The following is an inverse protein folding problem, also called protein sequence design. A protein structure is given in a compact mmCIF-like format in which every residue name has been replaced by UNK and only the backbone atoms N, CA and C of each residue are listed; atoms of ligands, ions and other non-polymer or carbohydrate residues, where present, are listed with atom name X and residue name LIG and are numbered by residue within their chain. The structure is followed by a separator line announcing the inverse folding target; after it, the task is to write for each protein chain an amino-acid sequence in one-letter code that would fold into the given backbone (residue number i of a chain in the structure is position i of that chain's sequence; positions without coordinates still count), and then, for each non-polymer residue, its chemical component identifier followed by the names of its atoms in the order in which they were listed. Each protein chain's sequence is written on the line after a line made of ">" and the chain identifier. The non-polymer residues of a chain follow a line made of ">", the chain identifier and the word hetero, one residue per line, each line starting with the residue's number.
data_IF_982896105051
#
_entry.id   IF_982896105051
#
_cell.length_a   1.000
_cell.length_b   1.000
_cell.length_c   1.000
_cell.angle_alpha   90.00
_cell.angle_beta   90.00
_cell.angle_gamma   90.00
#
_symmetry.space_group_name_H-M   'P 1'
#
loop_
_entity.id
_entity.type
_entity.pdbx_description
1 polymer ?
#
# COMPACT_ATOMS: atom_id res chain seq x y z
N UNK A 1 13.23 -15.54 -10.62
CA UNK A 1 13.20 -16.28 -9.61
C UNK A 1 12.25 -16.54 -9.52
N UNK A 2 11.64 -18.32 -9.86
CA UNK A 2 10.55 -18.51 -9.52
C UNK A 2 9.80 -18.53 -7.99
N UNK A 3 8.81 -17.67 -7.53
CA UNK A 3 8.32 -17.99 -5.94
C UNK A 3 7.08 -18.65 -6.51
N UNK A 4 6.55 -19.83 -5.48
CA UNK A 4 5.38 -20.36 -5.19
C UNK A 4 4.69 -19.13 -5.18
N UNK A 5 4.80 -18.67 -4.03
CA UNK A 5 3.72 -17.63 -3.73
C UNK A 5 3.93 -16.33 -4.42
N UNK A 6 3.01 -15.15 -4.18
CA UNK A 6 2.57 -14.16 -5.05
C UNK A 6 1.93 -13.25 -3.50
N UNK A 7 2.34 -12.22 -3.12
CA UNK A 7 1.58 -11.13 -2.26
C UNK A 7 0.82 -10.21 -3.23
N UNK A 8 -0.38 -9.99 -2.40
CA UNK A 8 -1.35 -9.36 -3.45
C UNK A 8 -1.56 -7.71 -2.47
N UNK A 9 -1.32 -6.61 -2.84
CA UNK A 9 -1.46 -5.64 -1.95
C UNK A 9 -3.41 -5.16 -1.53
N UNK A 10 -3.60 -5.51 -0.13
CA UNK A 10 -5.22 -5.54 -0.11
C UNK A 10 -5.43 -4.52 0.55
N UNK A 11 -6.66 -3.87 0.59
CA UNK A 11 -7.39 -2.87 1.89
C UNK A 11 -7.36 -3.32 3.23
N UNK A 12 -7.11 -2.40 3.99
CA UNK A 12 -7.26 -2.64 5.27
C UNK A 12 -8.05 -2.31 5.98
N UNK A 13 -8.89 -2.70 7.42
CA UNK A 13 -9.71 -2.56 7.68
C UNK A 13 -9.91 -0.84 7.82
N UNK A 14 -8.85 -0.80 8.48
CA UNK A 14 -8.58 1.10 8.61
C UNK A 14 -8.80 1.89 7.15
N UNK A 15 -8.17 1.63 6.14
CA UNK A 15 -8.57 1.94 4.81
C UNK A 15 -9.72 2.02 4.57
N UNK A 16 -10.16 0.75 5.11
CA UNK A 16 -11.98 0.52 4.59
C UNK A 16 -12.69 1.88 5.52
N UNK A 17 -12.34 1.63 6.59
CA UNK A 17 -13.24 2.67 7.81
C UNK A 17 -13.26 4.50 7.20
N UNK A 18 -12.27 4.88 6.50
CA UNK A 18 -11.94 6.13 6.05
C UNK A 18 -12.84 6.36 4.82
N UNK A 19 -12.71 5.28 3.68
CA UNK A 19 -13.54 5.37 2.74
C UNK A 19 -15.08 5.34 3.37
N UNK A 20 -15.92 4.83 4.34
CA UNK A 20 -17.12 4.80 4.38
C UNK A 20 -17.21 6.32 4.98
N UNK A 21 -16.45 6.61 5.98
CA UNK A 21 -16.80 7.87 6.66
C UNK A 21 -16.65 9.02 5.49
N UNK A 22 -15.67 8.58 4.56
CA UNK A 22 -15.61 10.13 3.60
C UNK A 22 -17.18 10.10 2.72
N UNK A 23 -17.28 8.99 2.37
CA UNK A 23 -18.71 8.51 1.03
C UNK A 23 -19.91 8.95 2.59
N UNK A 24 -20.00 8.42 3.70
CA UNK A 24 -21.15 9.19 4.84
C UNK A 24 -21.11 10.69 4.42
N UNK A 25 -19.99 11.33 4.65
CA UNK A 25 -19.79 12.72 4.72
C UNK A 25 -20.84 13.50 3.77
N UNK A 26 -20.58 13.14 2.31
CA UNK A 26 -20.42 13.12 1.00
C UNK A 26 -21.91 13.17 1.32
N UNK A 27 -22.44 12.32 1.58
CA UNK A 27 -24.21 11.28 1.50
C UNK A 27 -24.89 12.39 2.40
N UNK A 28 -24.41 13.13 3.99
CA UNK A 28 -24.62 13.57 4.63
C UNK A 28 -24.93 15.18 3.77
N UNK A 29 -23.84 15.56 3.34
CA UNK A 29 -23.83 16.75 2.27
C UNK A 29 -25.04 17.23 1.37
N UNK A 30 -25.40 15.88 0.58
CA UNK A 30 -26.39 16.08 -0.34
C UNK A 30 -27.98 15.56 -0.01
N UNK A 31 -28.15 15.27 1.76
CA UNK A 31 -29.47 15.25 2.58
C UNK A 31 -29.81 13.85 1.53
N UNK A 32 -29.04 12.82 1.08
CA UNK A 32 -29.37 11.41 0.95
C UNK A 32 -29.04 10.60 1.64
N UNK A 33 -29.48 9.92 2.80
CA UNK A 33 -28.70 8.72 3.41
C UNK A 33 -28.89 7.24 2.89
N UNK A 34 -27.28 6.88 2.71
CA UNK A 34 -26.97 5.73 1.91
C UNK A 34 -26.60 4.76 2.37
N UNK A 35 -26.53 3.59 1.90
CA UNK A 35 -25.98 2.12 2.39
C UNK A 35 -24.78 1.88 1.93
N UNK A 36 -23.49 1.82 2.13
CA UNK A 36 -21.85 1.98 1.63
C UNK A 36 -21.66 0.98 2.20
N UNK A 37 -20.97 0.07 1.15
CA UNK A 37 -20.15 -1.03 1.41
C UNK A 37 -18.66 -0.97 0.74
N UNK A 38 -17.99 -1.94 1.88
CA UNK A 38 -16.83 -1.37 1.37
C UNK A 38 -15.91 -3.35 1.10
N UNK A 39 -15.25 -3.45 0.26
CA UNK A 39 -14.37 -5.08 -0.17
C UNK A 39 -13.46 -5.26 -0.16
N UNK A 40 -12.32 -6.24 -0.02
CA UNK A 40 -11.36 -6.16 -0.31
C UNK A 40 -10.99 -6.84 -1.47
N UNK A 41 -9.53 -6.53 -1.89
CA UNK A 41 -9.06 -6.99 -3.14
C UNK A 41 -9.86 -9.08 -3.39
N UNK A 42 -10.36 -9.91 -2.70
CA UNK A 42 -10.80 -10.65 -3.18
C UNK A 42 -12.30 -10.77 -3.41
N UNK A 43 -13.25 -9.78 -3.03
CA UNK A 43 -14.57 -8.99 -3.40
C UNK A 43 -15.10 -9.53 -2.37
N UNK A 44 -14.38 -10.08 -0.61
CA UNK A 44 -14.89 -10.18 0.82
C UNK A 44 -14.86 -8.89 1.33
N UNK A 45 -16.35 -9.01 2.01
CA UNK A 45 -16.79 -7.64 2.91
C UNK A 45 -15.94 -7.45 3.71
N UNK A 46 -15.51 -6.28 3.38
CA UNK A 46 -14.35 -5.62 4.97
C UNK A 46 -15.30 -4.77 5.86
N UNK A 47 -16.11 -3.96 5.33
CA UNK A 47 -17.24 -2.80 6.29
C UNK A 47 -18.41 -2.49 5.19
N UNK A 48 -19.22 -2.20 6.50
CA UNK A 48 -20.71 -1.72 5.88
C UNK A 48 -21.13 -0.89 7.11
N UNK A 49 -21.68 0.05 6.01
CA UNK A 49 -22.47 1.33 7.03
C UNK A 49 -24.08 1.47 6.61
N UNK A 50 -24.80 1.43 7.04
CA UNK A 50 -26.25 1.83 6.65
C UNK A 50 -26.70 3.39 7.42
N UNK A 51 -26.91 4.41 6.69
CA UNK A 51 -27.46 5.96 7.13
C UNK A 51 -28.50 5.42 7.47
N UNK A 52 -29.11 6.55 8.83
CA UNK A 52 -30.53 6.44 9.21
C UNK A 52 -30.91 7.11 7.77
N UNK A 53 -32.37 6.03 7.78
CA UNK A 53 -33.19 6.71 6.42
C UNK A 53 -32.64 6.06 4.78
N UNK A 54 -31.95 5.22 5.31
CA UNK A 54 -31.56 4.20 3.96
C UNK A 54 -32.32 3.10 3.58
N UNK A 55 -32.51 2.48 2.62
CA UNK A 55 -33.41 1.80 2.62
C UNK A 55 -32.67 0.51 2.81
N UNK A 56 -33.40 -0.45 3.33
CA UNK A 56 -33.17 -1.77 4.16
C UNK A 56 -32.91 -2.87 2.80
N UNK A 57 -34.16 -2.65 1.35
CA UNK A 57 -33.32 -3.07 0.29
C UNK A 57 -32.16 -3.01 -0.94
N UNK A 58 -31.27 -1.97 0.01
CA UNK A 58 -30.30 -1.72 -0.89
C UNK A 58 -29.50 -2.09 -0.02
N UNK A 59 -29.24 -3.01 1.07
CA UNK A 59 -27.97 -3.40 1.24
C UNK A 59 -27.34 -4.69 0.84
N UNK A 60 -28.08 -5.66 0.17
CA UNK A 60 -27.53 -6.75 -0.48
C UNK A 60 -27.10 -6.09 -1.89
N UNK A 61 -27.88 -4.99 -2.44
CA UNK A 61 -27.39 -4.77 -3.83
C UNK A 61 -26.26 -3.94 -3.89
N UNK A 62 -26.11 -3.42 -2.66
CA UNK A 62 -24.23 -1.71 -2.42
C UNK A 62 -23.36 -3.26 -2.13
N UNK A 63 -23.78 -4.25 -1.49
CA UNK A 63 -22.27 -4.93 -1.20
C UNK A 63 -22.01 -5.84 -2.55
N UNK A 64 -22.81 -6.25 -3.41
CA UNK A 64 -22.98 -6.87 -4.52
C UNK A 64 -22.28 -6.02 -5.50
N UNK A 65 -22.77 -4.87 -5.29
CA UNK A 65 -22.02 -4.06 -6.81
C UNK A 65 -20.78 -3.83 -6.20
N UNK A 66 -20.48 -3.46 -5.30
CA UNK A 66 -19.24 -3.37 -4.60
C UNK A 66 -18.11 -5.28 -5.23
N UNK A 67 -18.29 -5.86 -4.82
CA UNK A 67 -18.05 -7.17 -5.40
C UNK A 67 -18.11 -7.62 -6.70
N UNK A 68 -18.72 -6.93 -6.95
CA UNK A 68 -19.06 -6.68 -8.92
C UNK A 68 -17.50 -6.13 -9.58
N UNK A 69 -17.83 -4.53 -8.85
CA UNK A 69 -16.69 -4.10 -9.02
C UNK A 69 -15.19 -4.46 -8.98
N UNK A 70 -14.71 -4.88 -7.62
CA UNK A 70 -13.57 -5.97 -7.36
C UNK A 70 -13.59 -7.00 -8.30
N UNK A 71 -14.25 -7.75 -8.42
CA UNK A 71 -14.27 -8.63 -9.79
C UNK A 71 -13.73 -8.56 -10.84
N UNK A 72 -14.48 -7.37 -11.29
CA UNK A 72 -14.45 -6.79 -13.00
C UNK A 72 -13.47 -5.84 -12.87
N UNK A 73 -12.80 -5.01 -11.80
CA UNK A 73 -11.85 -4.47 -12.00
C UNK A 73 -12.44 -2.75 -12.88
N UNK A 74 -13.32 -2.83 -12.36
CA UNK A 74 -14.61 -1.45 -13.73
C UNK A 74 -15.60 -1.37 -12.60
N UNK A 75 -15.79 -0.19 -12.90
CA UNK A 75 -17.44 0.61 -12.09
C UNK A 75 -18.50 -0.19 -12.91
N UNK A 76 -19.28 -0.36 -12.14
CA UNK A 76 -20.48 -1.12 -12.03
C UNK A 76 -21.28 -0.48 -13.28
N UNK A 77 -21.14 1.31 -13.64
CA UNK A 77 -21.90 1.97 -14.62
C UNK A 77 -21.43 1.04 -15.62
N UNK A 78 -19.70 1.16 -15.89
CA UNK A 78 -19.44 0.50 -17.18
C UNK A 78 -19.91 -0.97 -17.43
N UNK A 79 -20.02 -1.44 -16.64
CA UNK A 79 -20.25 -3.26 -16.75
C UNK A 79 -22.41 -3.13 -17.29
N UNK A 80 -22.55 -1.75 -16.73
CA UNK A 80 -24.37 -1.73 -17.01
C UNK A 80 -24.54 -0.85 -18.92
N UNK A 81 -23.51 -0.82 -19.37
CA UNK A 81 -23.49 -0.27 -20.49
C UNK A 81 -23.06 -1.36 -21.24
N UNK A 82 -21.92 -2.77 -21.49
CA UNK A 82 -21.91 -3.96 -22.32
C UNK A 82 -22.88 -4.90 -21.80
N UNK A 83 -24.19 -4.75 -20.64
CA UNK A 83 -24.70 -5.90 -20.34
C UNK A 83 -26.51 -5.71 -21.03
N UNK A 84 -26.57 -6.66 -22.35
CA UNK A 84 -27.95 -6.53 -22.67
C UNK A 84 -28.56 -6.56 -21.57
N UNK A 85 -30.08 -6.03 -21.70
CA UNK A 85 -30.96 -5.61 -20.68
C UNK A 85 -31.75 -7.19 -20.33
N UNK A 86 -31.98 -8.12 -21.39
CA UNK A 86 -32.25 -9.68 -21.23
C UNK A 86 -31.18 -9.64 -19.77
N UNK A 87 -29.94 -9.65 -19.58
CA UNK A 87 -28.90 -10.22 -18.67
C UNK A 87 -29.06 -9.93 -17.02
N UNK A 88 -29.48 -8.29 -16.97
CA UNK A 88 -29.63 -7.53 -16.22
C UNK A 88 -30.74 -7.84 -15.00
N UNK A 89 -31.11 -8.43 -15.35
CA UNK A 89 -32.22 -9.04 -14.23
C UNK A 89 -31.41 -10.42 -13.43
N UNK A 90 -30.62 -11.23 -14.24
CA UNK A 90 -30.18 -12.08 -13.70
C UNK A 90 -28.90 -11.85 -13.04
N UNK A 91 -28.30 -10.75 -13.30
CA UNK A 91 -27.17 -10.01 -12.95
C UNK A 91 -27.74 -9.59 -11.20
N UNK A 92 -28.73 -9.13 -11.50
CA UNK A 92 -29.43 -8.04 -10.11
C UNK A 92 -29.87 -9.02 -9.35
N UNK A 93 -29.97 -9.92 -9.65
CA UNK A 93 -30.63 -11.24 -8.47
C UNK A 93 -29.58 -10.99 -7.03
N UNK A 94 -30.85 -11.02 -5.89
CA UNK A 94 -29.99 -10.98 -4.24
C UNK A 94 -29.74 -12.12 -3.84
N UNK A 95 -29.49 -13.28 -4.79
CA UNK A 95 -28.35 -14.42 -4.81
C UNK A 95 -27.64 -14.71 -5.42
N UNK A 96 -27.08 -13.84 -6.21
CA UNK A 96 -25.87 -13.36 -7.12
C UNK A 96 -24.87 -12.11 -6.49
N UNK A 97 -23.60 -12.67 -6.29
CA UNK A 97 -22.65 -11.90 -5.68
C UNK A 97 -22.54 -10.61 -6.70
N UNK A 98 -23.11 -10.59 -7.56
CA UNK A 98 -23.00 -9.44 -8.77
C UNK A 98 -24.02 -8.82 -9.17
N UNK A 99 -23.73 -7.68 -9.57
CA UNK A 99 -24.49 -6.53 -9.75
C UNK A 99 -24.42 -5.57 -10.16
N UNK A 100 -24.97 -5.66 -11.73
CA UNK A 100 -24.87 -4.16 -12.67
C UNK A 100 -25.42 -3.06 -12.35
N UNK A 101 -25.91 -3.02 -11.52
CA UNK A 101 -26.43 -1.21 -10.89
C UNK A 101 -25.51 -0.26 -11.00
N UNK A 102 -25.21 1.05 -11.59
CA UNK A 102 -24.40 1.98 -10.88
C UNK A 102 -23.81 2.50 -9.59
N UNK A 103 -23.28 2.15 -8.84
CA UNK A 103 -22.61 2.37 -7.52
C UNK A 103 -21.37 2.14 -7.09
N UNK A 104 -20.89 1.20 -7.58
CA UNK A 104 -19.46 -0.04 -7.15
C UNK A 104 -18.83 1.13 -8.09
N UNK A 105 -17.19 1.26 -7.65
CA UNK A 105 -16.31 2.01 -7.88
C UNK A 105 -14.94 1.34 -7.83
N UNK A 106 -14.03 0.47 -8.51
CA UNK A 106 -12.76 -0.23 -7.76
C UNK A 106 -11.35 0.71 -7.31
N UNK A 107 -11.18 0.22 -6.49
CA UNK A 107 -10.15 0.67 -5.51
C UNK A 107 -9.06 0.74 -6.15
N UNK A 108 -8.33 1.16 -6.83
CA UNK A 108 -7.11 0.11 -7.45
C UNK A 108 -5.58 1.36 -7.25
N UNK A 109 -4.70 0.61 -6.73
CA UNK A 109 -3.49 1.11 -6.13
C UNK A 109 -2.87 2.31 -7.73
N UNK A 110 -1.69 2.74 -7.27
CA UNK A 110 -1.42 3.93 -8.41
C UNK A 110 -0.60 2.75 -9.51
N UNK A 111 0.18 1.48 -8.78
CA UNK A 111 0.70 0.47 -10.16
C UNK A 111 -0.44 0.00 -10.43
N UNK A 112 -1.62 -0.05 -10.44
CA UNK A 112 -3.00 -0.57 -11.33
C UNK A 112 -3.12 -1.80 -10.55
N UNK A 113 -2.69 -2.14 -9.19
CA UNK A 113 -3.32 -3.44 -8.34
C UNK A 113 -4.55 -3.10 -7.57
N UNK A 114 -5.61 -4.33 -7.64
CA UNK A 114 -6.76 -3.95 -6.94
C UNK A 114 -6.34 -4.18 -5.61
N UNK A 115 -6.99 -3.09 -5.07
CA UNK A 115 -6.58 -3.17 -3.15
C UNK A 115 -8.22 -3.89 -3.00
N UNK A 116 -9.23 -3.23 -3.79
CA UNK A 116 -10.65 -3.39 -3.26
C UNK A 116 -11.22 -2.89 -3.95
N UNK A 117 -12.68 -2.26 -3.02
CA UNK A 117 -14.08 -1.67 -4.00
C UNK A 117 -15.05 -1.15 -2.92
N UNK A 118 -15.83 0.26 -3.42
CA UNK A 118 -17.00 0.46 -2.67
C UNK A 118 -18.15 0.56 -3.88
N UNK A 119 -19.08 0.05 -2.90
CA UNK A 119 -20.80 0.66 -3.35
C UNK A 119 -21.41 0.93 -2.68
N UNK A 120 -21.97 1.99 -3.20
CA UNK A 120 -23.04 2.65 -2.41
C UNK A 120 -24.15 2.78 -3.28
N UNK A 121 -25.31 3.11 -2.38
CA UNK A 121 -26.73 2.49 -3.07
C UNK A 121 -27.61 3.39 -2.19
N UNK A 122 -28.50 3.99 -2.75
CA UNK A 122 -29.89 4.74 -2.46
C UNK A 122 -30.40 5.72 -3.15
N UNK A 123 -29.27 6.52 -3.48
CA UNK A 123 -29.45 7.79 -4.65
C UNK A 123 -30.11 7.55 -5.88
N UNK A 124 -30.14 8.93 -6.52
CA UNK A 124 -29.58 8.80 -8.61
C UNK A 124 -28.30 7.80 -8.27
N UNK A 125 -28.15 7.31 -9.77
CA UNK A 125 -27.37 6.48 -10.22
C UNK A 125 -25.83 7.17 -10.26
N UNK A 126 -26.04 8.92 -10.12
CA UNK A 126 -25.22 9.57 -10.70
C UNK A 126 -24.31 10.10 -8.93
N UNK A 127 -25.24 10.09 -8.01
CA UNK A 127 -25.12 10.24 -6.45
C UNK A 127 -24.50 9.14 -5.88
N UNK A 128 -25.15 7.85 -6.00
CA UNK A 128 -24.45 7.01 -5.82
C UNK A 128 -22.95 6.95 -6.35
N UNK A 129 -22.81 6.49 -7.42
CA UNK A 129 -21.64 6.83 -7.94
C UNK A 129 -20.25 8.23 -7.34
N UNK A 130 -20.90 8.88 -7.58
CA UNK A 130 -20.04 10.27 -6.60
C UNK A 130 -19.96 10.11 -5.32
N UNK A 131 -20.88 9.41 -4.22
CA UNK A 131 -20.13 9.31 -3.18
C UNK A 131 -19.27 8.07 -3.11
N UNK A 132 -19.45 7.24 -3.56
CA UNK A 132 -18.12 5.77 -4.38
C UNK A 132 -17.10 6.37 -3.96
N UNK A 133 -17.03 7.27 -5.47
CA UNK A 133 -15.95 7.98 -5.87
C UNK A 133 -15.39 8.74 -4.81
N UNK A 134 -15.54 9.54 -3.94
CA UNK A 134 -14.81 10.32 -3.07
C UNK A 134 -14.70 9.34 -1.98
N UNK A 135 -14.93 8.65 -1.03
CA UNK A 135 -14.97 7.52 -0.91
C UNK A 135 -13.23 6.90 -1.19
N UNK A 136 -13.57 6.43 -2.37
CA UNK A 136 -12.16 5.75 -3.43
C UNK A 136 -11.11 7.19 -3.17
N UNK A 137 -11.17 8.22 -3.78
CA UNK A 137 -10.63 9.13 -3.43
C UNK A 137 -9.67 9.44 -2.11
N UNK A 138 -10.49 9.58 -1.33
CA UNK A 138 -10.05 9.77 0.25
C UNK A 138 -8.80 8.24 0.99
N UNK A 139 -9.21 7.36 0.26
CA UNK A 139 -8.62 6.03 0.41
C UNK A 139 -6.93 6.05 -0.53
N UNK A 140 -6.99 6.60 -1.68
CA UNK A 140 -5.76 7.09 -2.02
C UNK A 140 -4.90 8.40 -2.20
N UNK A 141 -6.00 9.42 -1.44
CA UNK A 141 -5.35 10.28 -0.58
C UNK A 141 -4.36 9.66 0.69
N UNK A 142 -4.72 9.21 1.35
CA UNK A 142 -4.37 8.40 2.29
C UNK A 142 -3.13 7.59 2.07
N UNK A 143 -2.85 6.37 0.88
CA UNK A 143 -2.10 6.02 0.37
C UNK A 143 -0.48 7.05 0.27
N UNK A 144 -1.31 7.89 -0.81
CA UNK A 144 0.22 8.71 -1.23
C UNK A 144 0.14 9.40 -0.06
N UNK A 145 -0.30 9.77 1.44
CA UNK A 145 0.27 10.52 2.41
C UNK A 145 1.17 9.40 2.86
N UNK A 146 0.54 8.47 3.29
CA UNK A 146 1.78 7.24 4.05
C UNK A 146 3.21 7.25 3.24
N UNK A 147 3.17 7.46 1.84
CA UNK A 147 4.17 6.80 0.72
C UNK A 147 4.97 7.86 0.95
N UNK A 148 4.47 9.22 0.63
CA UNK A 148 5.39 10.72 1.17
C UNK A 148 6.28 10.14 2.31
N UNK A 149 5.02 10.13 3.60
CA UNK A 149 5.73 9.96 5.02
C UNK A 149 7.12 9.02 5.00
N UNK A 150 6.61 8.01 4.06
CA UNK A 150 7.90 6.69 4.50
C UNK A 150 8.86 7.12 3.64
N UNK A 151 8.95 8.25 2.55
CA UNK A 151 9.76 8.66 1.92
C UNK A 151 10.71 9.36 2.41
N UNK A 152 10.14 10.40 2.81
CA UNK A 152 10.72 11.28 4.51
C UNK A 152 11.49 10.66 5.27
N UNK A 153 11.22 9.64 5.76
CA UNK A 153 11.39 8.28 6.83
C UNK A 153 13.16 8.22 6.31
N UNK A 154 12.86 7.33 5.17
CA UNK A 154 14.34 6.37 4.51
C UNK A 154 14.90 7.68 4.25
N UNK A 155 14.41 8.72 3.69
CA UNK A 155 15.36 9.89 3.51
C UNK A 155 16.45 9.98 4.55
N UNK A 156 15.83 10.80 5.95
CA UNK A 156 16.48 11.10 7.19
C UNK A 156 17.11 9.66 7.81
N UNK A 157 17.31 8.41 7.10
CA UNK A 157 17.50 7.57 8.14
C UNK A 157 19.08 6.99 7.40
N UNK A 158 19.14 7.50 5.74
CA UNK A 158 19.53 7.69 4.82
C UNK A 158 21.06 8.66 5.27
N UNK A 159 20.70 9.58 5.75
CA UNK A 159 21.44 10.65 6.10
C UNK A 159 22.12 10.65 7.12
N UNK A 160 21.68 9.96 8.71
CA UNK A 160 22.03 9.43 9.35
C UNK A 160 23.34 8.33 9.27
N UNK A 161 22.99 7.62 8.46
CA UNK A 161 23.94 6.81 7.72
C UNK A 161 25.07 7.19 7.13
N UNK A 162 24.92 8.35 6.40
CA UNK A 162 26.17 8.56 5.32
C UNK A 162 26.81 9.09 6.92
N UNK A 163 26.15 9.89 7.48
CA UNK A 163 27.06 10.75 8.60
C UNK A 163 28.01 9.68 9.47
N UNK A 164 27.14 8.36 10.02
CA UNK A 164 28.19 7.38 10.60
C UNK A 164 28.98 7.18 9.88
N UNK A 165 28.93 6.64 8.36
CA UNK A 165 29.75 6.62 7.39
C UNK A 165 31.45 7.62 7.63
N UNK A 166 31.38 8.57 7.30
CA UNK A 166 31.85 9.78 7.31
C UNK A 166 32.83 9.51 8.59
N UNK A 167 32.25 9.56 9.99
CA UNK A 167 32.57 9.71 11.30
C UNK A 167 33.94 8.35 11.09
N UNK A 168 32.93 7.42 10.38
CA UNK A 168 33.71 6.14 10.93
C UNK A 168 35.16 6.05 9.83
N UNK A 169 35.14 6.63 8.31
CA UNK A 169 36.22 6.99 7.88
C UNK A 169 37.03 7.92 8.01
N UNK A 170 37.08 8.88 8.85
CA UNK A 170 38.05 9.89 9.65
C UNK A 170 38.45 9.08 10.80
N UNK A 171 37.97 8.22 11.39
CA UNK A 171 38.59 7.04 12.38
C UNK A 171 39.57 6.31 12.44
N UNK A 172 39.25 5.47 10.65
CA UNK A 172 39.99 4.65 9.71
C UNK A 172 41.39 5.06 8.85
N UNK A 173 41.12 6.70 8.72
CA UNK A 173 42.07 7.36 7.89
C UNK A 173 42.97 7.27 9.69
N UNK A 174 42.73 8.27 10.55
CA UNK A 174 43.50 8.59 12.09
C UNK A 174 44.23 7.13 12.21
N UNK A 175 43.54 6.23 11.78
CA UNK A 175 44.38 4.73 12.88
C UNK A 175 45.35 4.89 11.02
N UNK A 176 45.12 4.28 10.36
CA UNK A 176 46.11 4.51 9.16
C UNK A 176 47.00 5.63 9.38
N UNK A 177 46.70 6.94 9.18
CA UNK A 177 47.62 7.63 9.39
C UNK A 177 49.19 7.27 11.06
N UNK A 178 48.38 7.11 12.29
CA UNK A 178 48.79 6.41 13.27
C UNK A 178 49.79 4.84 12.76
N UNK A 179 49.76 4.26 12.18
CA UNK A 179 50.08 2.94 11.74
C UNK A 179 51.11 3.79 10.72
N UNK A 180 51.10 4.00 9.68
CA UNK A 180 51.92 4.44 9.60
C UNK A 180 53.26 5.36 10.03
N UNK A 181 53.15 6.48 10.68
CA UNK A 181 53.66 6.77 11.52
C UNK A 181 54.22 6.06 12.71
N UNK A 182 53.81 5.16 13.39
CA UNK A 182 54.60 4.13 13.78
C UNK A 182 55.30 2.67 12.62
N UNK A 183 55.20 2.85 11.77
CA UNK A 183 56.20 2.02 10.85
C UNK A 183 57.52 2.93 10.48
N UNK A 184 57.18 4.50 10.48
CA UNK A 184 58.40 4.98 10.13
C UNK A 184 59.25 5.71 11.21
N UNK A 185 58.71 5.24 12.80
CA UNK A 185 59.67 5.80 13.81
C UNK A 185 60.39 3.85 13.90
N UNK A 186 59.38 3.21 13.57
CA UNK A 186 60.10 1.88 13.58
C UNK A 186 61.10 1.13 12.99
N UNK A 187 62.19 2.10 12.46
CA UNK A 187 63.02 2.17 11.37
C UNK A 187 64.49 1.81 12.68
N UNK A 188 63.86 1.61 14.03
CA UNK A 188 64.96 0.60 14.61
C UNK A 188 64.50 -0.45 15.32
N UNK A 189 64.85 -1.23 14.84
CA UNK A 189 64.75 -2.88 15.78
C UNK A 189 63.30 -3.62 15.46
N UNK A 190 63.66 -5.29 14.99
CA UNK A 190 62.71 -6.24 14.88
C UNK A 190 61.89 -6.97 15.77
N UNK A 191 60.61 -7.14 15.90
CA UNK A 191 60.11 -8.77 15.53
C UNK A 191 58.66 -8.56 14.63
N UNK A 192 59.33 -9.76 13.69
CA UNK A 192 57.67 -10.03 12.89
C UNK A 192 57.32 -11.02 14.05
N UNK A 193 56.00 -10.36 14.30
CA UNK A 193 55.35 -11.54 15.00
C UNK A 193 54.35 -12.00 13.97
N UNK A 194 54.35 -13.22 13.99
CA UNK A 194 53.49 -14.46 12.87
C UNK A 194 52.23 -14.10 13.53
N UNK A 195 51.33 -13.37 12.70
CA UNK A 195 49.95 -13.47 12.93
C UNK A 195 49.42 -14.65 11.34
N UNK A 196 48.84 -15.24 12.08
CA UNK A 196 48.10 -16.68 11.19
C UNK A 196 47.36 -15.55 10.19
N UNK A 197 47.10 -15.76 8.83
CA UNK A 197 46.63 -15.12 7.80
C UNK A 197 45.06 -16.08 8.77
N UNK A 198 44.44 -14.90 8.88
CA UNK A 198 43.12 -15.21 8.70
C UNK A 198 42.04 -14.09 7.27
N UNK A 199 42.04 -14.73 6.54
CA UNK A 199 41.71 -13.85 5.15
C UNK A 199 40.50 -13.23 5.57
N UNK A 200 41.04 -11.84 6.12
CA UNK A 200 40.16 -10.52 5.77
C UNK A 200 39.55 -10.03 4.42
N UNK A 201 38.16 -10.58 3.95
CA UNK A 201 37.61 -9.47 2.73
C UNK A 201 37.58 -8.59 2.84
N UNK A 202 39.03 -7.97 2.12
CA UNK A 202 38.89 -6.26 1.91
C UNK A 202 37.70 -5.87 2.63
N UNK A 203 37.86 -4.58 3.40
CA UNK A 203 36.59 -4.21 3.19
C UNK A 203 36.82 -3.31 1.61
N UNK A 204 35.46 -3.40 1.35
CA UNK A 204 35.16 -2.16 -0.37
C UNK A 204 35.69 -0.98 -0.17
N UNK A 205 37.13 -0.99 -0.89
CA UNK A 205 37.89 0.32 -1.14
C UNK A 205 36.72 1.53 -2.20
N UNK A 206 35.62 1.20 -2.33
CA UNK A 206 34.67 2.48 -2.71
C UNK A 206 33.62 2.21 -2.10
N UNK A 207 32.89 3.50 -1.76
CA UNK A 207 31.38 3.39 -1.50
C UNK A 207 30.40 2.85 -2.16
N UNK A 208 29.96 2.72 -1.60
CA UNK A 208 28.31 1.82 -2.53
C UNK A 208 28.11 3.06 -3.68
N UNK A 209 27.82 2.61 -4.85
CA UNK A 209 27.14 3.40 -5.48
C UNK A 209 25.52 3.61 -4.86
N UNK A 210 25.25 4.68 -5.17
CA UNK A 210 23.83 5.25 -5.03
C UNK A 210 22.53 4.03 -5.32
N UNK A 211 23.10 3.58 -6.15
CA UNK A 211 21.93 1.95 -6.48
C UNK A 211 22.39 1.23 -5.71
N UNK A 212 23.09 0.78 -4.81
CA UNK A 212 23.44 -0.11 -4.06
C UNK A 212 23.03 -0.13 -2.45
N UNK A 213 22.71 0.68 -2.13
CA UNK A 213 22.27 1.30 -0.74
C UNK A 213 20.62 0.61 -0.50
N UNK A 214 20.03 0.67 -2.06
CA UNK A 214 18.58 0.54 -1.83
C UNK A 214 18.26 -0.91 -1.96
N UNK A 215 19.53 -2.08 -2.42
CA UNK A 215 19.02 -3.21 -1.82
C UNK A 215 19.30 -3.64 -0.37
N UNK A 216 19.81 -2.87 -0.01
CA UNK A 216 19.91 -3.33 1.85
C UNK A 216 18.35 -2.41 2.34
N UNK A 217 18.29 -1.51 1.99
CA UNK A 217 17.18 -1.48 2.54
C UNK A 217 15.41 -1.35 1.85
N UNK A 218 15.23 -2.78 2.27
CA UNK A 218 14.10 -3.20 1.24
C UNK A 218 13.01 -1.54 2.29
N UNK A 219 11.92 -1.55 1.21
CA UNK A 219 10.82 -0.61 1.42
C UNK A 219 10.05 -1.81 2.33
N UNK A 220 9.61 -1.38 3.73
CA UNK A 220 8.96 -1.55 4.73
C UNK A 220 7.67 -2.60 3.88
N UNK A 221 7.35 -1.20 3.21
CA UNK A 221 5.79 -1.34 2.55
C UNK A 221 5.96 -1.93 1.23
N UNK A 222 6.06 -2.90 1.00
CA UNK A 222 5.21 -4.29 -0.16
C UNK A 222 4.15 -5.12 0.88
N UNK A 223 3.22 -4.11 1.17
CA UNK A 223 2.12 -5.16 1.82
C UNK A 223 2.59 -6.28 2.70
N UNK A 224 3.62 -6.14 4.03
CA UNK A 224 3.88 -6.74 4.54
C UNK A 224 2.43 -6.77 6.00
N UNK A 225 1.72 -6.97 6.19
CA UNK A 225 1.16 -7.65 7.73
C UNK A 225 1.81 -8.43 8.12
N UNK A 226 2.46 -8.08 8.92
CA UNK A 226 3.18 -8.52 10.10
C UNK A 226 1.95 -9.44 11.12
N UNK A 227 0.96 -10.80 10.47
CA UNK A 227 0.26 -10.72 11.19
C UNK A 227 1.04 -11.31 12.83
N UNK A 228 0.90 -10.41 13.40
CA UNK A 228 1.54 -10.71 14.95
C UNK A 228 0.65 -12.19 15.41
N UNK A 229 1.39 -12.68 16.03
CA UNK A 229 0.63 -14.14 16.29
C UNK A 229 -0.20 -14.05 17.18
N UNK A 230 -1.11 -14.37 17.41
CA UNK A 230 -2.26 -15.24 18.47
C UNK A 230 -3.66 -15.85 17.18
#
# INVERSE_FOLDING_TARGET
>A
MTCATTLLPTLTQAGASIALRAAELYASEIGVPMSISIVDAHAQLLGFTRMDGAKLSSIESCIAMAATSASNRLPTSALSEHTPTALTSLLNHPSHRLCALPGGVPILSPTGALLGAIGCSKGTSLQDEAAAVVGRDAVLALIRCEADDEERRIEEEREKVLRLWKEKEGEVESLRDELEMERLAGCGGAKRRKTSSVGLGGAPDTPPEEGEIGEFLKPSFVGEVRAGGF
#
